data_IF_853552227536
#
_entry.id   IF_853552227536
#
_cell.length_a   1.000
_cell.length_b   1.000
_cell.length_c   1.000
_cell.angle_alpha   90.00
_cell.angle_beta   90.00
_cell.angle_gamma   90.00
#
_symmetry.space_group_name_H-M   'P 1'
#
loop_
_entity.id
_entity.type
_entity.pdbx_description
1 polymer ?
#
# COMPACT_ATOMS: atom_id res chain seq x y z
N UNK A 1 -2.67 3.57 -22.14
CA UNK A 1 -1.68 3.09 -21.24
C UNK A 1 -2.18 1.76 -20.22
N UNK A 2 -2.35 0.80 -20.61
CA UNK A 2 -3.17 0.03 -19.69
C UNK A 2 -2.08 -1.18 -19.03
N UNK A 3 -0.87 -0.66 -19.32
CA UNK A 3 0.33 -1.70 -18.62
C UNK A 3 0.21 -0.78 -17.40
N UNK A 4 0.31 0.89 -17.26
CA UNK A 4 0.52 1.59 -15.95
C UNK A 4 -0.69 1.39 -14.90
N UNK A 5 -1.71 1.31 -15.44
CA UNK A 5 -2.81 0.51 -14.58
C UNK A 5 -2.69 -0.81 -14.05
N UNK A 6 -1.97 -2.02 -14.85
CA UNK A 6 -1.58 -3.14 -14.38
C UNK A 6 -0.85 -3.44 -13.43
N UNK A 7 0.58 -2.17 -13.59
CA UNK A 7 1.36 -2.20 -12.39
C UNK A 7 0.78 -1.94 -11.20
N UNK A 8 0.31 -0.91 -11.42
CA UNK A 8 -0.67 -0.30 -10.13
C UNK A 8 -1.67 -1.05 -9.57
N UNK A 9 -2.38 -2.03 -10.34
CA UNK A 9 -3.19 -2.75 -9.57
C UNK A 9 -2.56 -4.10 -8.56
N UNK A 10 -1.43 -4.28 -9.89
CA UNK A 10 -0.38 -5.39 -8.90
C UNK A 10 -0.15 -5.17 -7.68
N UNK A 11 0.71 -4.05 -7.93
CA UNK A 11 0.94 -3.49 -6.35
C UNK A 11 0.60 -3.55 -5.52
N UNK A 12 -0.82 -2.81 -5.77
CA UNK A 12 -2.18 -2.38 -4.56
C UNK A 12 -2.22 -3.50 -3.83
N UNK A 13 -2.51 -4.86 -5.06
CA UNK A 13 -2.86 -6.24 -4.46
C UNK A 13 -2.18 -7.08 -3.06
N UNK A 14 -0.72 -6.70 -3.65
CA UNK A 14 0.42 -7.25 -3.08
C UNK A 14 0.20 -6.58 -1.82
N UNK A 15 0.60 -5.05 -1.55
CA UNK A 15 0.06 -4.12 -0.04
C UNK A 15 -1.17 -4.34 0.31
N UNK A 16 -2.21 -4.72 -0.43
CA UNK A 16 -3.50 -5.27 0.47
C UNK A 16 -3.33 -6.56 0.94
N UNK A 17 -2.41 -7.72 -0.05
CA UNK A 17 -2.33 -9.09 0.70
C UNK A 17 -1.47 -8.65 1.64
N UNK A 18 -0.70 -7.51 2.15
CA UNK A 18 0.19 -7.67 3.57
C UNK A 18 -0.98 -6.92 4.24
N UNK A 19 -1.63 -6.13 3.98
CA UNK A 19 -2.62 -5.56 5.21
C UNK A 19 -3.07 -6.68 5.85
N UNK A 20 -3.73 -7.14 5.22
CA UNK A 20 -4.42 -8.72 5.45
C UNK A 20 -3.83 -9.76 6.45
N UNK A 21 -2.52 -9.98 5.89
CA UNK A 21 -1.72 -11.10 6.66
C UNK A 21 -0.90 -10.58 8.22
N UNK A 22 -1.03 -8.93 8.10
CA UNK A 22 -0.47 -8.93 9.42
C UNK A 22 -1.05 -9.11 10.35
N UNK A 23 -2.70 -8.54 10.54
CA UNK A 23 -3.54 -8.71 11.74
C UNK A 23 -3.04 -10.04 12.48
N UNK A 24 -3.21 -11.18 11.04
CA UNK A 24 -2.84 -12.65 11.46
C UNK A 24 -2.16 -12.96 12.36
N UNK A 25 -0.75 -12.60 12.35
CA UNK A 25 0.22 -13.06 12.76
C UNK A 25 0.13 -12.16 14.41
N UNK A 26 -0.18 -10.85 14.41
CA UNK A 26 -0.60 -10.24 15.78
C UNK A 26 -1.84 -11.17 16.45
N UNK A 27 -2.47 -12.09 16.29
CA UNK A 27 -3.10 -12.59 17.07
C UNK A 27 -2.32 -13.86 17.63
N UNK A 28 -1.98 -14.29 16.74
CA UNK A 28 -0.85 -15.54 17.15
C UNK A 28 -0.08 -15.10 18.54
N UNK A 29 0.53 -13.86 17.78
CA UNK A 29 0.99 -13.31 19.11
C UNK A 29 1.28 -13.07 20.13
N UNK A 30 -0.19 -12.40 20.57
CA UNK A 30 -1.00 -12.58 21.55
C UNK A 30 -1.04 -13.68 22.23
N UNK A 31 -1.65 -14.83 21.12
CA UNK A 31 -1.61 -16.12 21.90
C UNK A 31 -0.43 -17.00 22.93
N UNK A 32 0.58 -16.66 22.22
CA UNK A 32 1.85 -17.53 22.40
C UNK A 32 2.51 -16.52 23.34
N UNK A 33 3.06 -17.58 24.62
CA UNK A 33 3.20 -17.25 26.65
C UNK A 33 4.84 -17.85 25.55
N UNK A 34 5.43 -18.19 25.31
CA UNK A 34 6.74 -18.34 25.24
C UNK A 34 7.34 -17.12 24.59
N UNK A 35 8.39 -17.08 25.54
CA UNK A 35 9.76 -15.74 25.09
C UNK A 35 10.58 -16.31 23.85
N UNK A 36 11.20 -17.40 23.58
CA UNK A 36 11.35 -17.74 21.98
C UNK A 36 10.42 -17.54 20.95
N UNK A 37 9.25 -18.01 21.02
CA UNK A 37 8.14 -17.86 19.87
C UNK A 37 7.92 -16.38 19.91
N UNK A 38 7.82 -15.68 20.77
CA UNK A 38 7.43 -14.41 20.24
C UNK A 38 8.33 -13.66 20.07
N UNK A 39 10.05 -13.48 19.96
CA UNK A 39 10.60 -12.96 18.93
C UNK A 39 10.95 -13.37 17.56
N UNK A 40 10.51 -14.68 17.40
CA UNK A 40 10.19 -15.18 16.43
C UNK A 40 9.26 -14.61 15.48
N UNK A 41 7.78 -14.65 16.16
CA UNK A 41 6.89 -13.65 15.75
C UNK A 41 7.32 -11.93 15.11
N UNK A 42 8.03 -11.74 15.98
CA UNK A 42 8.46 -10.17 15.87
C UNK A 42 9.11 -10.10 14.62
N UNK A 43 10.23 -11.38 14.17
CA UNK A 43 11.12 -11.10 13.16
C UNK A 43 10.13 -11.08 11.88
N UNK A 44 8.83 -12.08 12.04
CA UNK A 44 8.11 -12.52 11.20
C UNK A 44 7.16 -11.06 10.41
N UNK A 45 6.57 -10.32 11.49
CA UNK A 45 5.93 -9.47 11.29
C UNK A 45 7.01 -8.06 10.94
N UNK A 46 8.19 -7.63 11.36
CA UNK A 46 8.80 -6.80 10.71
C UNK A 46 9.32 -7.40 9.30
N UNK A 47 9.84 -8.40 8.97
CA UNK A 47 10.45 -8.62 7.64
C UNK A 47 8.94 -8.57 6.53
N UNK A 48 7.79 -8.86 7.01
CA UNK A 48 6.71 -8.49 6.14
C UNK A 48 6.27 -7.41 6.36
N UNK A 49 6.19 -6.72 6.82
CA UNK A 49 6.07 -5.37 7.16
C UNK A 49 7.27 -4.44 6.39
N UNK A 50 8.55 -4.41 6.56
CA UNK A 50 9.30 -3.73 6.00
C UNK A 50 9.78 -4.35 4.52
N UNK A 51 9.63 -5.94 4.21
CA UNK A 51 9.87 -6.26 3.21
C UNK A 51 8.99 -5.98 2.02
N UNK A 52 7.75 -6.86 2.46
CA UNK A 52 6.66 -6.43 1.08
C UNK A 52 5.84 -5.72 1.55
N UNK A 53 5.47 -4.93 2.39
CA UNK A 53 4.15 -4.32 2.64
C UNK A 53 4.47 -2.71 2.22
N UNK A 54 5.48 -2.26 3.00
CA UNK A 54 6.65 -1.03 3.04
C UNK A 54 7.06 -0.52 1.57
N UNK A 55 7.45 -1.38 0.82
CA UNK A 55 8.02 -1.17 -0.92
C UNK A 55 6.57 -1.68 -1.55
N UNK A 56 5.66 -2.41 -1.36
CA UNK A 56 4.54 -2.43 -2.37
C UNK A 56 3.85 -1.13 -1.79
N UNK A 57 3.30 -0.43 -0.81
CA UNK A 57 2.69 0.82 -0.61
C UNK A 57 3.60 1.64 -1.79
N UNK A 58 4.27 2.02 -1.13
CA UNK A 58 5.40 3.02 -2.01
C UNK A 58 5.34 3.11 -3.48
N UNK A 59 5.59 1.89 -4.27
CA UNK A 59 5.46 1.60 -5.75
C UNK A 59 4.03 1.77 -5.90
N UNK A 60 2.92 1.32 -5.18
CA UNK A 60 1.52 1.42 -5.63
C UNK A 60 1.13 3.27 -5.57
N UNK A 61 1.62 3.51 -4.54
CA UNK A 61 1.53 5.62 -4.00
C UNK A 61 2.12 6.04 -5.69
N UNK A 62 3.30 5.67 -5.73
CA UNK A 62 4.13 6.04 -7.35
C UNK A 62 3.17 6.35 -8.47
N UNK A 63 3.17 5.23 -8.73
CA UNK A 63 2.43 4.31 -9.81
C UNK A 63 1.28 5.11 -9.52
N UNK A 64 0.38 5.01 -8.43
CA UNK A 64 -1.13 5.75 -8.46
C UNK A 64 -0.82 7.12 -8.74
N UNK A 65 0.08 7.77 -8.57
CA UNK A 65 0.35 9.67 -8.80
C UNK A 65 0.71 9.58 -9.84
N UNK A 66 1.07 8.64 -10.57
CA UNK A 66 2.13 8.72 -12.41
C UNK A 66 0.77 8.48 -12.73
N UNK A 67 0.09 7.73 -12.67
CA UNK A 67 -1.40 7.55 -13.91
C UNK A 67 -2.06 8.93 -13.38
N UNK A 68 -2.25 9.35 -12.29
CA UNK A 68 -3.08 10.84 -11.98
C UNK A 68 -2.62 11.89 -12.81
N UNK A 69 -1.00 12.13 -12.29
CA UNK A 69 -0.44 13.11 -13.64
C UNK A 69 -0.77 12.82 -15.71
N UNK A 70 -0.41 11.88 -15.59
CA UNK A 70 -0.72 11.21 -16.89
C UNK A 70 -1.88 11.25 -17.27
N UNK A 71 -2.94 10.53 -17.07
CA UNK A 71 -4.26 10.60 -17.22
C UNK A 71 -5.32 11.93 -16.93
N UNK A 72 -5.22 12.26 -15.73
CA UNK A 72 -6.05 13.61 -15.12
C UNK A 72 -5.63 14.87 -15.59
N UNK A 73 -4.38 15.00 -15.94
CA UNK A 73 -3.81 15.93 -17.19
C UNK A 73 -5.03 15.94 -18.64
N UNK A 74 -5.04 14.70 -19.29
CA UNK A 74 -5.49 15.00 -20.40
C UNK A 74 -7.09 14.55 -20.61
N UNK A 75 -7.67 14.19 -19.29
CA UNK A 75 -9.03 14.07 -18.90
C UNK A 75 -10.01 15.15 -17.80
N UNK A 76 -9.15 15.90 -17.18
CA UNK A 76 -9.59 16.56 -15.92
C UNK A 76 -9.51 17.91 -16.22
N UNK A 77 -8.22 18.43 -17.15
CA UNK A 77 -8.25 19.60 -17.60
C UNK A 77 -9.60 20.39 -17.27
N UNK A 78 -10.83 19.92 -17.99
CA UNK A 78 -12.29 20.59 -17.66
C UNK A 78 -12.81 20.62 -16.28
N UNK A 79 -12.59 19.15 -15.19
CA UNK A 79 -13.32 19.15 -14.62
C UNK A 79 -12.91 19.84 -13.00
N UNK A 80 -13.92 20.41 -12.38
CA UNK A 80 -12.79 21.41 -11.05
C UNK A 80 -12.77 20.41 -9.63
N UNK A 81 -13.49 18.96 -9.52
CA UNK A 81 -13.36 18.08 -8.68
C UNK A 81 -11.82 18.01 -8.41
N UNK A 82 -10.79 17.35 -9.21
CA UNK A 82 -9.53 17.40 -8.78
C UNK A 82 -8.98 18.30 -8.24
N UNK A 83 -9.06 19.56 -8.90
CA UNK A 83 -8.55 20.48 -7.92
C UNK A 83 -9.00 21.04 -6.59
N UNK A 84 -10.26 20.32 -6.48
CA UNK A 84 -11.25 20.32 -4.82
C UNK A 84 -10.58 19.35 -4.25
N UNK A 85 -10.05 17.98 -4.91
CA UNK A 85 -9.43 16.48 -3.96
C UNK A 85 -8.17 16.43 -3.92
N UNK A 86 -7.17 17.39 -5.22
CA UNK A 86 -5.76 17.87 -4.42
C UNK A 86 -5.77 19.24 -3.73
N UNK A 87 -6.73 19.94 -3.12
CA UNK A 87 -6.81 20.81 -2.48
C UNK A 87 -6.43 20.29 -1.25
N UNK A 88 -7.91 19.66 -1.07
CA UNK A 88 -7.95 19.22 0.12
C UNK A 88 -7.11 18.19 0.65
N UNK A 89 -6.24 17.21 -0.12
CA UNK A 89 -5.14 16.45 0.23
C UNK A 89 -3.68 17.04 0.42
N UNK A 90 -3.52 18.66 0.41
CA UNK A 90 -2.82 19.43 0.34
C UNK A 90 -2.53 20.47 1.07
N UNK A 91 -3.55 20.34 1.97
CA UNK A 91 -4.31 21.01 3.73
C UNK A 91 -4.00 20.60 4.27
#
# INVERSE_FOLDING_TARGET
>A
MLWLKALHLIFMVTWFAGLFYLPRLFVYHAMTTDTISNERFKVMERKLYFGIMTPGMILTFIFGIWMLASYAWDIYSSSGWLHAKLALLGV
#
